data_IF_151619381055
#
_entry.id   IF_151619381055
#
_cell.length_a   1.000
_cell.length_b   1.000
_cell.length_c   1.000
_cell.angle_alpha   90.00
_cell.angle_beta   90.00
_cell.angle_gamma   90.00
#
_symmetry.space_group_name_H-M   'P 1'
#
loop_
_entity.id
_entity.type
_entity.pdbx_description
1 polymer ?
#
# COMPACT_ATOMS: atom_id res chain seq x y z
N UNK A 1 -7.43 -15.60 -6.18
CA UNK A 1 -6.63 -16.37 -4.70
C UNK A 1 -7.40 -16.92 -3.90
N UNK A 2 -9.02 -16.93 -4.26
CA UNK A 2 -9.50 -17.94 -3.50
C UNK A 2 -8.63 -19.43 -3.93
N UNK A 3 -8.73 -20.23 -5.47
CA UNK A 3 -7.87 -21.16 -5.78
C UNK A 3 -6.63 -21.96 -4.94
N UNK A 4 -5.78 -21.02 -4.53
CA UNK A 4 -4.78 -20.69 -3.80
C UNK A 4 -4.83 -21.57 -2.47
N UNK A 5 -6.18 -21.71 -2.02
CA UNK A 5 -5.66 -21.90 -0.56
C UNK A 5 -6.71 -24.08 -0.66
N UNK A 6 -6.97 -24.39 -2.04
CA UNK A 6 -7.38 -25.56 -2.10
C UNK A 6 -6.66 -26.93 -2.55
N UNK A 7 -5.64 -26.16 -2.97
CA UNK A 7 -4.29 -27.24 -3.47
C UNK A 7 -2.81 -26.52 -3.28
N UNK A 8 -2.35 -27.30 -3.13
CA UNK A 8 -0.48 -27.26 -3.49
C UNK A 8 -0.24 -26.46 -4.95
N UNK A 9 -0.84 -27.93 -5.95
CA UNK A 9 -0.39 -27.31 -7.56
C UNK A 9 -1.38 -25.64 -7.62
N UNK A 10 -2.44 -25.43 -7.05
CA UNK A 10 -2.68 -24.52 -7.96
C UNK A 10 -2.24 -23.20 -6.96
N UNK A 11 -1.67 -23.36 -5.68
CA UNK A 11 -1.15 -22.15 -5.20
C UNK A 11 0.67 -22.14 -5.93
N UNK A 12 0.96 -22.92 -6.51
CA UNK A 12 2.34 -22.53 -7.25
C UNK A 12 2.08 -22.22 -8.54
N UNK A 13 0.90 -22.88 -9.02
CA UNK A 13 0.37 -21.31 -10.22
C UNK A 13 0.04 -20.27 -9.88
N UNK A 14 -0.51 -19.76 -8.88
CA UNK A 14 -0.63 -18.48 -8.48
C UNK A 14 0.36 -17.66 -8.34
N UNK A 15 1.95 -18.45 -7.73
CA UNK A 15 2.89 -17.49 -7.31
C UNK A 15 3.46 -17.65 -8.76
N UNK A 16 3.83 -18.24 -9.25
CA UNK A 16 4.16 -18.23 -11.00
C UNK A 16 3.47 -17.15 -11.54
N UNK A 17 2.15 -17.07 -11.90
CA UNK A 17 1.36 -16.36 -12.27
C UNK A 17 1.79 -14.68 -11.77
N UNK A 18 1.79 -14.57 -10.58
CA UNK A 18 1.99 -13.42 -9.67
C UNK A 18 3.28 -12.71 -10.39
N UNK A 19 4.56 -13.73 -10.17
CA UNK A 19 5.93 -13.38 -10.58
C UNK A 19 6.05 -12.83 -12.35
N UNK A 20 5.10 -13.89 -12.80
CA UNK A 20 5.73 -13.46 -14.32
C UNK A 20 4.46 -12.17 -14.32
N UNK A 21 3.91 -11.44 -14.07
CA UNK A 21 2.93 -10.39 -14.00
C UNK A 21 3.95 -9.27 -13.10
N UNK A 22 4.35 -9.75 -12.39
CA UNK A 22 5.38 -8.35 -11.68
C UNK A 22 6.65 -8.42 -12.59
N UNK A 23 7.13 -9.53 -13.30
CA UNK A 23 8.06 -9.08 -14.18
C UNK A 23 7.98 -8.52 -15.77
N UNK A 24 6.74 -8.84 -16.16
CA UNK A 24 6.06 -7.92 -17.16
C UNK A 24 5.62 -6.72 -17.06
N UNK A 25 5.10 -6.33 -15.97
CA UNK A 25 4.68 -5.41 -15.23
C UNK A 25 5.94 -4.51 -15.21
N UNK A 26 7.08 -4.88 -14.91
CA UNK A 26 8.49 -3.94 -14.36
C UNK A 26 9.11 -3.66 -16.10
N UNK A 27 9.08 -4.97 -16.50
CA UNK A 27 9.95 -4.78 -17.98
C UNK A 27 9.24 -3.31 -18.72
N UNK A 28 8.49 -2.87 -18.66
CA UNK A 28 7.94 -1.85 -19.20
C UNK A 28 9.27 -0.77 -18.63
N UNK A 29 9.37 -0.67 -16.86
CA UNK A 29 9.97 0.13 -16.38
C UNK A 29 11.33 0.61 -17.29
N UNK A 30 12.15 -1.19 -16.91
CA UNK A 30 13.46 -1.41 -16.55
C UNK A 30 13.70 -2.67 -17.92
N UNK A 31 14.65 -2.04 -18.74
CA UNK A 31 15.20 -3.73 -19.42
C UNK A 31 15.64 -4.81 -18.77
N UNK A 32 16.09 -4.69 -17.37
CA UNK A 32 16.31 -5.68 -16.97
C UNK A 32 16.20 -6.17 -15.14
N UNK A 33 14.50 -6.52 -15.64
CA UNK A 33 13.18 -6.85 -14.15
C UNK A 33 14.09 -6.67 -13.13
N UNK A 34 14.88 -8.27 -13.25
CA UNK A 34 15.28 -9.04 -12.12
C UNK A 34 16.35 -8.35 -11.51
N UNK A 35 17.30 -7.59 -12.10
CA UNK A 35 18.35 -6.68 -11.55
C UNK A 35 17.56 -5.59 -10.59
N UNK A 36 16.69 -5.13 -11.19
CA UNK A 36 15.82 -4.21 -10.20
C UNK A 36 15.13 -4.98 -8.89
N UNK A 37 14.59 -5.76 -8.99
CA UNK A 37 14.25 -6.99 -7.76
C UNK A 37 15.59 -7.32 -6.34
N UNK A 38 15.94 -7.37 -7.37
CA UNK A 38 17.94 -7.52 -6.81
C UNK A 38 18.37 -6.23 -5.94
N UNK A 39 17.98 -5.20 -6.42
CA UNK A 39 18.09 -3.75 -5.54
C UNK A 39 17.17 -3.21 -5.00
N UNK A 40 15.77 -3.85 -5.21
CA UNK A 40 14.64 -3.66 -4.01
C UNK A 40 14.91 -3.91 -2.82
N UNK A 41 15.46 -5.73 -3.52
CA UNK A 41 15.62 -6.30 -1.60
C UNK A 41 16.40 -5.60 -0.95
N UNK A 42 17.90 -5.10 -1.92
CA UNK A 42 19.25 -4.83 -1.20
C UNK A 42 18.79 -3.44 -0.47
N UNK A 43 17.72 -3.25 -0.73
CA UNK A 43 17.26 -1.47 -0.15
C UNK A 43 16.09 -2.01 0.89
N UNK A 44 15.45 -3.18 0.99
CA UNK A 44 14.40 -3.31 1.80
C UNK A 44 13.17 -2.46 1.46
N UNK A 45 12.95 -2.22 0.16
CA UNK A 45 12.07 -1.28 0.16
C UNK A 45 11.17 -2.68 -0.83
N UNK A 46 9.81 -1.39 -1.18
CA UNK A 46 8.85 -2.28 -1.57
C UNK A 46 8.09 -1.42 -2.65
N UNK A 47 7.73 -1.85 -3.53
CA UNK A 47 6.25 -1.01 -4.25
C UNK A 47 5.26 -0.75 -3.42
N UNK A 48 4.74 0.31 -3.64
CA UNK A 48 3.19 0.49 -3.19
C UNK A 48 2.66 1.27 -4.22
N UNK A 49 1.27 2.02 -3.88
CA UNK A 49 0.34 2.49 -4.68
C UNK A 49 -0.47 2.02 -5.58
N UNK A 50 -0.60 2.83 -6.72
CA UNK A 50 -1.55 2.23 -7.62
C UNK A 50 -1.00 0.89 -8.59
N UNK A 51 0.79 1.44 -8.73
CA UNK A 51 0.94 -0.05 -9.32
C UNK A 51 1.49 -1.37 -8.39
N UNK A 52 0.91 -1.61 -7.11
CA UNK A 52 0.95 -2.52 -6.53
C UNK A 52 -0.81 -2.90 -6.27
N UNK A 53 -1.55 -2.15 -6.56
CA UNK A 53 -2.94 -2.04 -6.32
C UNK A 53 -3.39 -2.83 -8.27
N UNK A 54 -2.46 -2.69 -9.11
CA UNK A 54 -2.98 -2.69 -10.24
C UNK A 54 -2.42 -4.56 -10.21
N UNK A 55 -1.24 -4.68 -9.73
CA UNK A 55 -0.52 -6.18 -9.83
C UNK A 55 -1.37 -7.26 -8.81
N UNK A 56 -1.97 -6.54 -7.35
CA UNK A 56 -2.76 -7.32 -6.85
C UNK A 56 -3.93 -8.55 -7.17
N UNK A 57 -4.41 -7.10 -7.92
CA UNK A 57 -6.09 -7.31 -8.06
C UNK A 57 -7.07 -7.37 -9.63
N UNK A 58 -5.76 -7.52 -10.01
CA UNK A 58 -5.84 -7.99 -11.84
C UNK A 58 -6.74 -7.00 -12.56
N UNK A 59 -6.80 -5.73 -12.26
CA UNK A 59 -7.74 -4.88 -12.77
C UNK A 59 -7.33 -4.66 -14.37
N UNK A 60 -7.48 -5.48 -15.06
CA UNK A 60 -6.89 -5.49 -16.36
C UNK A 60 -8.25 -5.31 -17.29
N UNK A 61 -9.13 -5.34 -16.68
CA UNK A 61 -10.82 -4.68 -17.33
C UNK A 61 -11.09 -3.49 -17.19
N UNK A 62 -9.90 -2.97 -15.96
CA UNK A 62 -10.04 -1.28 -15.79
C UNK A 62 -9.69 -0.20 -17.12
N UNK A 63 -9.93 0.74 -16.65
CA UNK A 63 -9.81 1.72 -17.97
C UNK A 63 -8.65 2.54 -17.24
N UNK A 64 -7.98 2.05 -16.09
CA UNK A 64 -6.74 2.57 -15.66
C UNK A 64 -5.35 1.48 -15.94
N UNK A 65 -4.40 2.46 -15.67
CA UNK A 65 -3.43 1.59 -15.78
C UNK A 65 -2.42 2.75 -14.69
N UNK A 66 -1.44 2.20 -14.31
CA UNK A 66 -0.94 2.99 -13.14
C UNK A 66 0.60 3.27 -14.31
N UNK A 67 0.56 4.27 -14.32
CA UNK A 67 1.65 5.22 -15.32
C UNK A 67 3.08 4.95 -14.48
N UNK A 68 3.29 5.41 -13.30
CA UNK A 68 4.32 6.04 -12.81
C UNK A 68 4.72 4.27 -11.45
N UNK A 69 5.95 4.45 -10.68
CA UNK A 69 6.30 3.97 -9.90
C UNK A 69 6.53 4.22 -8.73
N UNK A 70 5.76 3.95 -7.27
CA UNK A 70 6.32 4.47 -5.94
C UNK A 70 6.78 3.51 -5.58
N UNK A 71 8.02 3.53 -5.16
CA UNK A 71 8.99 2.34 -4.28
C UNK A 71 9.31 3.09 -2.68
N UNK A 72 9.10 2.54 -1.88
CA UNK A 72 9.02 2.96 -0.34
C UNK A 72 10.09 2.37 0.50
N UNK A 73 10.95 3.34 1.15
CA UNK A 73 12.30 2.56 1.65
C UNK A 73 12.02 3.03 2.58
N UNK A 74 12.85 2.57 3.89
CA UNK A 74 13.74 3.00 5.26
C UNK A 74 14.89 4.04 5.23
N UNK A 75 14.70 5.08 6.63
CA UNK A 75 15.09 5.96 6.69
C UNK A 75 16.82 5.32 6.19
N UNK A 76 17.34 6.16 5.29
CA UNK A 76 19.00 5.96 4.81
C UNK A 76 18.80 4.66 4.14
N UNK A 77 17.93 4.21 3.42
CA UNK A 77 18.31 2.60 2.70
C UNK A 77 17.69 3.01 1.39
N UNK A 78 18.00 4.11 0.66
CA UNK A 78 18.09 5.06 -0.37
C UNK A 78 18.81 4.82 -1.44
N UNK A 79 20.00 4.36 -1.49
CA UNK A 79 21.17 4.88 -2.05
C UNK A 79 21.30 3.87 -3.10
N UNK A 80 21.07 2.28 -2.63
CA UNK A 80 20.84 0.62 -3.62
C UNK A 80 19.76 1.39 -4.95
N UNK A 81 18.83 1.15 -4.64
CA UNK A 81 17.66 1.98 -5.55
C UNK A 81 18.27 3.17 -6.66
N UNK A 82 18.98 4.21 -5.79
CA UNK A 82 19.13 5.71 -6.86
C UNK A 82 19.94 5.00 -7.56
N UNK A 83 21.48 4.07 -7.21
CA UNK A 83 22.49 3.64 -8.33
C UNK A 83 21.95 2.83 -9.34
N UNK A 84 20.92 1.97 -9.08
CA UNK A 84 20.17 1.37 -9.74
C UNK A 84 19.22 1.96 -10.79
N UNK A 85 18.51 3.37 -10.51
CA UNK A 85 18.00 4.25 -11.44
C UNK A 85 19.33 4.91 -12.77
N UNK A 86 20.13 5.64 -11.62
CA UNK A 86 20.95 6.08 -12.11
C UNK A 86 21.78 5.31 -13.33
N UNK A 87 21.72 3.85 -12.90
CA UNK A 87 22.21 3.22 -14.56
C UNK A 87 21.82 2.78 -15.21
N UNK A 88 19.89 2.80 -14.93
CA UNK A 88 19.12 2.36 -15.56
C UNK A 88 18.88 3.56 -16.70
N UNK A 89 19.61 4.34 -16.45
CA UNK A 89 19.86 5.85 -17.68
C UNK A 89 18.22 6.76 -17.09
N UNK A 90 17.53 6.65 -15.71
CA UNK A 90 16.69 7.81 -15.37
C UNK A 90 17.46 8.82 -14.53
N UNK A 91 16.93 10.47 -15.24
CA UNK A 91 17.59 11.22 -14.39
C UNK A 91 16.34 11.91 -13.26
N UNK A 92 17.01 12.43 -12.52
CA UNK A 92 16.49 12.72 -11.18
C UNK A 92 16.15 13.85 -11.37
N UNK A 93 14.58 14.31 -11.07
CA UNK A 93 14.53 15.64 -10.73
C UNK A 93 15.15 16.67 -9.84
N UNK A 94 15.38 17.72 -9.85
CA UNK A 94 15.57 18.84 -8.61
C UNK A 94 14.15 18.54 -7.75
N UNK A 95 14.60 19.12 -6.34
CA UNK A 95 13.21 18.69 -5.80
C UNK A 95 12.21 19.75 -5.73
N UNK A 96 10.96 19.99 -6.26
CA UNK A 96 10.13 20.57 -5.93
C UNK A 96 9.85 20.31 -4.42
N UNK A 97 10.63 21.35 -3.32
CA UNK A 97 10.32 20.95 -1.35
C UNK A 97 8.20 21.09 -2.05
N UNK A 98 8.03 19.75 -1.18
CA UNK A 98 6.28 20.23 -1.58
C UNK A 98 5.92 19.78 -0.28
N UNK A 99 5.80 20.99 0.69
CA UNK A 99 5.30 21.17 1.85
C UNK A 99 3.80 19.97 1.98
N UNK A 100 3.05 19.52 1.16
CA UNK A 100 1.77 18.57 0.63
C UNK A 100 2.22 17.77 1.39
N UNK A 101 3.48 16.87 1.94
CA UNK A 101 3.75 16.05 2.14
C UNK A 101 4.67 15.63 3.74
N UNK A 102 5.01 17.10 4.17
CA UNK A 102 5.25 17.46 5.29
C UNK A 102 5.23 16.66 6.55
N UNK A 103 3.75 16.17 6.47
CA UNK A 103 2.93 15.32 7.74
C UNK A 103 3.16 14.28 7.28
N UNK A 104 3.20 13.17 8.41
CA UNK A 104 3.01 11.73 8.55
C UNK A 104 4.80 11.04 9.04
N UNK A 105 4.43 9.90 8.40
CA UNK A 105 6.29 9.43 8.19
C UNK A 105 6.84 9.08 6.97
N UNK A 106 6.62 10.59 6.40
CA UNK A 106 7.07 10.25 4.87
C UNK A 106 8.75 11.43 5.03
N UNK A 107 9.72 11.49 4.79
CA UNK A 107 10.86 12.17 4.79
C UNK A 107 11.55 13.03 4.01
N UNK A 108 11.04 12.34 2.60
CA UNK A 108 11.68 12.74 1.28
C UNK A 108 10.94 12.13 0.40
N UNK A 109 10.73 12.78 -0.67
CA UNK A 109 10.18 12.26 -2.24
C UNK A 109 11.10 12.65 -3.07
N UNK A 110 12.21 11.46 -3.38
CA UNK A 110 12.84 11.67 -4.72
C UNK A 110 12.40 11.28 -6.01
N UNK A 111 12.00 12.25 -7.43
CA UNK A 111 11.31 11.90 -8.48
C UNK A 111 12.51 11.34 -9.58
N UNK A 112 12.33 10.05 -10.11
CA UNK A 112 13.25 9.97 -11.06
C UNK A 112 12.33 10.16 -12.37
N UNK A 113 12.71 10.62 -13.75
CA UNK A 113 12.61 10.31 -14.75
C UNK A 113 13.21 9.94 -16.12
N UNK A 114 12.21 8.99 -17.22
CA UNK A 114 12.95 8.57 -18.53
C UNK A 114 12.04 8.99 -19.01
N UNK A 115 11.95 8.79 -20.25
CA UNK A 115 11.71 9.44 -21.46
C UNK A 115 10.09 8.87 -21.31
N UNK A 116 10.03 8.46 -20.76
CA UNK A 116 8.09 7.30 -20.85
C UNK A 116 7.87 6.90 -19.85
N UNK A 117 8.61 7.15 -18.30
CA UNK A 117 8.01 6.40 -17.30
C UNK A 117 8.67 7.60 -16.08
N UNK A 118 7.77 7.58 -14.58
CA UNK A 118 8.36 8.42 -13.55
C UNK A 118 8.44 7.09 -12.29
N UNK A 119 9.92 7.18 -11.90
CA UNK A 119 9.85 6.82 -10.54
C UNK A 119 9.95 7.24 -9.08
N UNK A 120 9.30 8.02 -7.94
CA UNK A 120 9.71 7.97 -7.38
C UNK A 120 9.99 7.14 -5.76
N UNK A 121 10.87 7.51 -5.63
CA UNK A 121 11.67 6.65 -3.71
C UNK A 121 11.07 7.24 -3.39
N UNK A 122 10.35 7.13 -2.34
CA UNK A 122 9.73 8.16 -0.91
C UNK A 122 10.05 7.06 0.46
N UNK A 123 11.42 8.24 0.61
CA UNK A 123 12.02 7.72 2.18
C UNK A 123 10.99 7.88 3.63
N UNK A 124 11.07 6.52 4.37
CA UNK A 124 10.51 6.67 5.74
C UNK A 124 11.10 7.94 6.95
N UNK A 125 10.42 7.94 7.62
CA UNK A 125 11.13 8.99 8.74
C UNK A 125 11.46 7.53 9.62
N UNK A 126 10.55 6.19 9.78
CA UNK A 126 11.18 5.44 10.14
C UNK A 126 12.24 4.50 9.55
N UNK A 127 12.66 3.21 10.93
CA UNK A 127 13.14 2.57 10.09
C UNK A 127 12.33 1.30 9.75
N UNK A 128 11.39 1.51 9.42
CA UNK A 128 10.32 0.65 8.24
C UNK A 128 9.33 2.02 7.15
N UNK A 129 9.99 1.07 6.03
CA UNK A 129 9.31 1.45 4.36
C UNK A 129 7.95 1.53 4.58
N UNK A 130 7.19 0.72 5.37
CA UNK A 130 5.59 0.50 5.92
C UNK A 130 5.10 1.49 5.91
N UNK A 131 5.26 2.20 7.34
CA UNK A 131 5.19 3.03 7.90
C UNK A 131 3.94 4.12 7.14
N UNK A 132 4.60 4.75 6.30
CA UNK A 132 3.70 5.51 5.43
C UNK A 132 2.92 5.27 5.06
N UNK A 133 2.78 3.65 4.28
CA UNK A 133 1.74 3.00 3.75
C UNK A 133 0.96 2.87 4.67
N UNK A 134 1.04 3.26 5.38
CA UNK A 134 -0.16 2.66 7.22
C UNK A 134 -0.96 4.02 7.13
N UNK A 135 -0.70 4.63 6.46
CA UNK A 135 -0.87 5.87 6.62
C UNK A 135 -1.37 6.80 5.54
N UNK A 136 -1.50 5.67 4.70
CA UNK A 136 -2.46 6.43 3.05
C UNK A 136 -3.69 6.79 3.62
N UNK A 137 -4.13 7.59 2.70
CA UNK A 137 -5.56 8.15 2.42
C UNK A 137 -6.84 7.19 2.73
N UNK A 138 -6.39 5.83 1.37
CA UNK A 138 -7.40 5.29 1.49
C UNK A 138 -6.93 3.76 1.61
N UNK A 139 -8.41 2.34 2.85
CA UNK A 139 -7.55 1.59 2.69
C UNK A 139 -6.79 0.59 1.01
N UNK A 140 -7.94 1.23 0.63
CA UNK A 140 -7.01 0.28 -0.88
C UNK A 140 -5.87 0.46 -1.42
N UNK A 141 -5.15 1.78 -0.66
CA UNK A 141 -3.99 1.94 -1.25
C UNK A 141 -3.02 1.37 -0.08
N UNK A 142 -3.23 0.71 0.53
CA UNK A 142 -2.23 0.09 1.54
C UNK A 142 -2.35 -1.21 1.56
N UNK A 143 -1.12 -1.35 -0.02
CA UNK A 143 -1.18 -2.53 -0.41
C UNK A 143 0.45 -2.37 -0.50
N UNK A 144 1.45 -3.29 -0.72
CA UNK A 144 2.96 -3.48 -0.95
C UNK A 144 3.50 -4.75 -1.80
N UNK A 145 4.21 -5.16 -2.68
CA UNK A 145 5.01 -5.89 -3.07
C UNK A 145 6.29 -5.59 -2.87
N UNK A 146 7.02 -6.88 -1.63
CA UNK A 146 8.71 -6.55 -1.68
C UNK A 146 9.07 -7.02 -3.35
N UNK A 147 10.67 -7.75 -3.24
CA UNK A 147 11.22 -8.61 -4.24
C UNK A 147 10.81 -9.62 -4.34
N UNK A 148 10.28 -10.27 -3.06
CA UNK A 148 9.44 -11.80 -2.73
C UNK A 148 8.44 -11.89 -2.27
N UNK A 149 7.48 -10.91 -2.13
CA UNK A 149 6.47 -11.01 -1.53
C UNK A 149 5.15 -9.67 -2.02
N UNK A 150 3.89 -10.44 -1.98
CA UNK A 150 2.91 -9.69 -1.80
C UNK A 150 2.06 -9.76 -0.89
N UNK A 151 2.12 -8.58 -0.46
CA UNK A 151 0.82 -8.06 0.68
C UNK A 151 -0.64 -7.23 0.29
N UNK A 152 -1.67 -7.31 0.87
CA UNK A 152 -2.99 -6.72 0.98
C UNK A 152 -3.31 -6.63 2.20
N UNK A 153 -3.59 -5.60 2.78
CA UNK A 153 -4.09 -5.03 4.31
C UNK A 153 -5.40 -5.26 4.38
N UNK A 154 -5.88 -5.22 3.48
CA UNK A 154 -7.83 -5.19 3.10
C UNK A 154 -8.28 -6.03 1.67
N UNK A 155 -7.65 -6.90 1.40
CA UNK A 155 -7.92 -8.13 0.55
C UNK A 155 -9.24 -8.10 0.03
N UNK A 156 -10.34 -8.05 1.05
CA UNK A 156 -11.67 -8.49 0.68
C UNK A 156 -12.68 -6.88 0.01
N UNK A 157 -12.09 -5.85 0.70
CA UNK A 157 -12.67 -4.45 0.50
C UNK A 157 -11.72 -4.16 -1.28
N UNK A 158 -10.46 -3.90 -1.13
CA UNK A 158 -9.76 -3.64 -2.52
C UNK A 158 -10.46 -4.88 -3.52
N UNK A 159 -10.52 -5.72 -2.99
CA UNK A 159 -10.56 -7.18 -4.57
C UNK A 159 -12.56 -6.57 -4.96
N UNK A 160 -13.50 -5.66 -4.24
CA UNK A 160 -14.78 -5.31 -4.60
C UNK A 160 -14.79 -3.77 -4.76
N UNK A 161 -13.40 -3.18 -4.93
CA UNK A 161 -13.28 -1.60 -5.46
C UNK A 161 -14.00 -1.24 -4.21
N UNK A 162 -14.16 -1.38 -3.35
CA UNK A 162 -14.17 -0.31 -1.72
C UNK A 162 -13.07 -0.30 -0.89
N UNK A 163 -12.90 1.14 -1.04
CA UNK A 163 -12.19 2.19 0.20
C UNK A 163 -13.00 2.54 1.21
N UNK A 164 -11.95 2.55 2.43
CA UNK A 164 -12.21 3.55 3.97
C UNK A 164 -11.02 4.52 3.77
N UNK A 165 -11.78 5.93 3.98
CA UNK A 165 -11.11 6.35 4.31
C UNK A 165 -10.40 6.73 5.66
N UNK A 166 -9.32 6.59 5.43
CA UNK A 166 -8.49 6.91 6.92
C UNK A 166 -8.91 8.00 7.08
N UNK A 167 -9.05 8.58 8.75
CA UNK A 167 -9.69 9.61 8.91
C UNK A 167 -8.72 10.37 9.75
N UNK A 168 -7.22 9.73 9.92
CA UNK A 168 -6.45 10.30 10.10
C UNK A 168 -6.22 11.77 10.03
N UNK A 169 -6.74 12.05 8.51
CA UNK A 169 -6.82 13.41 7.22
C UNK A 169 -7.52 14.27 7.54
N UNK A 170 -8.92 14.19 8.97
CA UNK A 170 -9.70 15.37 9.00
C UNK A 170 -9.38 16.05 10.34
N UNK A 171 -8.02 15.28 11.16
CA UNK A 171 -7.95 15.81 12.43
C UNK A 171 -7.58 17.05 12.50
N UNK A 172 -7.57 17.92 11.52
CA UNK A 172 -7.19 19.71 11.53
C UNK A 172 -8.10 20.48 10.81
N UNK A 173 -9.30 20.06 10.37
CA UNK A 173 -10.61 20.52 9.64
C UNK A 173 -10.22 20.86 8.06
N UNK A 174 -9.07 20.76 8.07
CA UNK A 174 -8.99 21.14 6.82
C UNK A 174 -8.47 19.98 5.69
N UNK A 175 -8.96 19.32 4.63
CA UNK A 175 -8.68 18.09 3.56
C UNK A 175 -7.79 18.61 2.54
N UNK A 176 -6.45 18.16 2.70
CA UNK A 176 -5.75 18.67 1.85
C UNK A 176 -6.15 18.64 0.55
N UNK A 177 -5.74 19.65 -0.74
CA UNK A 177 -6.12 19.57 -2.12
C UNK A 177 -5.35 17.70 -2.63
N UNK A 178 -3.86 17.51 -2.39
CA UNK A 178 -3.62 16.43 -2.67
C UNK A 178 -4.33 14.85 -2.05
N UNK A 179 -4.94 15.07 -1.13
CA UNK A 179 -6.15 13.87 -0.46
C UNK A 179 -7.20 14.01 -1.30
N UNK A 180 -7.74 14.96 -1.81
CA UNK A 180 -9.51 15.18 -2.70
C UNK A 180 -8.45 14.37 -3.74
N UNK A 181 -7.35 14.93 -4.37
CA UNK A 181 -7.16 14.69 -5.57
C UNK A 181 -6.93 12.57 -5.67
N UNK A 182 -6.22 12.29 -4.49
CA UNK A 182 -6.22 11.06 -4.08
C UNK A 182 -7.56 10.19 -4.35
N UNK A 183 -8.42 11.01 -3.14
CA UNK A 183 -10.22 10.16 -3.60
C UNK A 183 -10.79 10.29 -4.99
N UNK A 184 -10.38 11.34 -5.71
CA UNK A 184 -11.28 11.55 -6.53
C UNK A 184 -10.42 10.96 -7.88
N UNK A 185 -9.08 10.49 -7.50
CA UNK A 185 -8.30 9.44 -8.60
C UNK A 185 -8.95 8.27 -8.49
N UNK A 186 -9.20 7.61 -7.41
CA UNK A 186 -9.60 6.30 -6.81
C UNK A 186 -11.00 6.43 -6.84
N UNK A 187 -12.02 6.82 -6.84
CA UNK A 187 -13.58 7.22 -7.46
C UNK A 187 -13.42 6.84 -9.05
N UNK A 188 -12.61 7.65 -10.21
CA UNK A 188 -12.14 7.52 -11.05
C UNK A 188 -12.57 5.98 -11.93
N UNK A 189 -11.42 5.23 -10.58
CA UNK A 189 -11.24 4.35 -10.98
C UNK A 189 -12.14 3.08 -10.59
N UNK A 190 -13.31 3.60 -9.77
CA UNK A 190 -14.51 3.01 -9.94
C UNK A 190 -14.46 2.05 -8.58
N UNK A 191 -13.31 2.99 -7.47
CA UNK A 191 -13.52 2.30 -6.21
C UNK A 191 -14.73 2.88 -5.44
N UNK A 192 -15.65 2.72 -4.66
CA UNK A 192 -16.38 2.79 -3.80
C UNK A 192 -15.89 3.56 -2.50
N UNK A 193 -15.72 5.03 -2.54
CA UNK A 193 -15.19 5.35 -0.99
C UNK A 193 -16.21 5.19 -0.38
N UNK A 194 -15.51 5.08 1.05
CA UNK A 194 -16.60 5.08 2.16
C UNK A 194 -15.99 5.87 3.45
N UNK A 195 -16.70 6.54 4.47
CA UNK A 195 -16.15 6.43 5.54
C UNK A 195 -16.22 5.59 6.37
N UNK A 196 -15.74 5.50 7.64
CA UNK A 196 -15.80 4.00 8.61
C UNK A 196 -17.02 3.77 8.98
N UNK A 197 -17.87 5.01 9.23
CA UNK A 197 -19.37 5.20 10.00
C UNK A 197 -20.24 4.53 8.58
N UNK A 198 -20.19 4.81 7.21
CA UNK A 198 -20.63 4.61 6.42
C UNK A 198 -20.81 3.08 6.11
N UNK A 199 -19.32 2.61 6.10
CA UNK A 199 -18.78 1.31 5.32
C UNK A 199 -19.45 0.16 6.78
N UNK A 200 -19.46 0.83 8.21
CA UNK A 200 -20.11 0.10 9.01
C UNK A 200 -21.60 0.04 9.02
N UNK A 201 -22.54 1.09 8.62
CA UNK A 201 -24.09 1.13 8.30
C UNK A 201 -24.18 -0.16 7.37
N UNK A 202 -23.17 -0.39 6.32
CA UNK A 202 -23.99 -0.99 4.85
C UNK A 202 -23.16 -2.47 4.95
N UNK A 203 -22.23 -2.80 6.01
CA UNK A 203 -21.25 -3.98 5.62
C UNK A 203 -21.75 -4.94 6.60
N UNK A 204 -22.78 -4.47 7.61
CA UNK A 204 -23.59 -5.81 8.74
C UNK A 204 -24.47 -5.77 7.22
N UNK A 205 -24.43 -7.23 7.20
CA UNK A 205 -25.73 -7.61 6.86
C UNK A 205 -26.77 -7.57 8.22
N UNK A 206 -28.36 -7.24 7.72
CA UNK A 206 -29.16 -6.95 9.16
C UNK A 206 -28.83 -8.01 10.38
N UNK A 207 -28.47 -7.77 10.92
CA UNK A 207 -28.03 -8.97 11.94
C UNK A 207 -26.75 -9.13 12.70
N UNK A 208 -25.48 -8.68 12.11
CA UNK A 208 -24.27 -9.14 12.49
C UNK A 208 -23.86 -7.78 13.36
N UNK A 209 -23.27 -8.35 14.46
CA UNK A 209 -23.30 -7.17 15.43
C UNK A 209 -21.72 -6.23 15.01
N UNK A 210 -21.46 -5.08 15.03
CA UNK A 210 -20.32 -4.24 15.08
C UNK A 210 -19.67 -4.73 16.15
N UNK A 211 -18.39 -5.46 15.97
CA UNK A 211 -17.67 -5.22 17.73
C UNK A 211 -16.39 -4.47 17.38
N UNK A 212 -16.65 -3.23 18.31
CA UNK A 212 -15.48 -1.93 18.34
C UNK A 212 -13.93 -3.14 18.93
N UNK A 213 -12.99 -2.02 18.28
CA UNK A 213 -11.53 -2.76 18.67
C UNK A 213 -11.12 -4.03 18.28
N UNK A 214 -13.00 -5.06 17.27
CA UNK A 214 -12.19 -6.70 17.25
C UNK A 214 -12.41 -6.55 15.40
N UNK A 215 -13.51 -5.70 15.13
CA UNK A 215 -13.98 -5.81 13.47
C UNK A 215 -12.98 -4.96 12.67
N UNK A 216 -12.59 -6.11 11.57
CA UNK A 216 -11.52 -5.76 10.09
C UNK A 216 -11.44 -4.32 10.39
N UNK A 217 -12.83 -3.46 10.07
CA UNK A 217 -12.99 -2.18 8.88
C UNK A 217 -13.79 -1.05 10.16
N UNK A 218 -13.40 -1.71 11.36
CA UNK A 218 -13.13 -0.73 13.44
C UNK A 218 -12.07 0.11 12.92
N UNK A 219 -12.10 1.86 13.25
CA UNK A 219 -11.49 2.61 13.12
C UNK A 219 -10.46 2.07 14.71
N UNK A 220 -11.22 1.67 15.74
CA UNK A 220 -10.54 1.33 16.54
C UNK A 220 -9.62 0.34 16.54
N UNK A 221 -9.92 -1.14 15.74
CA UNK A 221 -9.00 -1.89 15.91
C UNK A 221 -7.56 -1.93 15.68
N UNK A 222 -6.48 -2.22 16.62
CA UNK A 222 -5.50 -1.91 16.13
C UNK A 222 -5.11 -2.92 15.06
N UNK A 223 -4.80 -2.85 14.44
CA UNK A 223 -3.84 -3.57 13.21
C UNK A 223 -2.83 -4.21 13.35
N UNK A 224 -1.94 -4.91 12.57
CA UNK A 224 -0.48 -5.48 12.25
C UNK A 224 -0.30 -6.00 11.17
N UNK A 225 0.61 -5.98 10.49
CA UNK A 225 1.41 -6.69 9.08
C UNK A 225 0.82 -8.37 9.42
N UNK A 226 1.11 -8.70 10.31
CA UNK A 226 0.74 -10.32 10.80
C UNK A 226 -0.45 -10.36 10.70
N UNK A 227 -1.32 -9.92 10.64
CA UNK A 227 -2.82 -10.17 11.38
C UNK A 227 -3.54 -11.16 10.02
N UNK A 228 -4.67 -11.82 10.23
CA UNK A 228 -5.65 -13.19 9.78
C UNK A 228 -6.21 -12.24 8.57
N UNK A 229 -5.94 -11.29 9.07
CA UNK A 229 -7.33 -10.51 7.54
C UNK A 229 -6.60 -9.65 6.51
N UNK A 230 -5.28 -9.57 7.14
CA UNK A 230 -4.15 -9.27 5.99
C UNK A 230 -3.94 -10.27 4.98
N UNK A 231 -3.85 -9.99 3.47
CA UNK A 231 -3.70 -11.44 2.61
C UNK A 231 -2.32 -10.92 2.66
N UNK A 232 -0.95 -11.89 2.83
CA UNK A 232 0.33 -12.23 2.71
C UNK A 232 0.91 -13.16 1.74
N UNK A 233 1.39 -13.79 0.29
CA UNK A 233 1.57 -14.11 -0.76
C UNK A 233 3.20 -14.23 -0.67
N UNK A 234 4.24 -14.96 -0.72
CA UNK A 234 5.55 -15.42 -0.39
C UNK A 234 5.88 -16.25 -1.65
N UNK A 235 6.71 -14.99 -2.69
CA UNK A 235 6.55 -15.65 -4.15
C UNK A 235 8.28 -16.21 -4.54
N UNK A 236 8.70 -17.52 -4.17
CA UNK A 236 9.62 -17.71 -4.16
C UNK A 236 10.78 -17.45 -5.40
N UNK A 237 12.18 -17.61 -5.25
CA UNK A 237 13.09 -17.84 -6.11
C UNK A 237 13.41 -16.17 -6.80
N UNK A 238 12.64 -15.01 -6.76
CA UNK A 238 13.29 -13.93 -7.22
C UNK A 238 14.08 -13.50 -6.64
N UNK A 239 14.73 -13.40 -5.65
CA UNK A 239 15.75 -13.48 -5.43
C UNK A 239 16.71 -15.10 -4.82
N UNK A 240 18.16 -14.74 -4.50
CA UNK A 240 18.34 -16.22 -3.63
C UNK A 240 18.45 -16.08 -2.88
N UNK A 241 17.63 -16.55 -2.04
CA UNK A 241 17.81 -16.78 -0.22
C UNK A 241 18.82 -16.98 0.49
N UNK A 242 19.29 -16.47 1.38
CA UNK A 242 19.98 -16.98 2.17
C UNK A 242 19.32 -17.48 3.38
N UNK A 243 19.09 -18.42 4.18
CA UNK A 243 17.97 -19.69 4.63
C UNK A 243 17.92 -19.50 6.26
N UNK A 244 17.69 -17.43 6.10
CA UNK A 244 17.19 -17.07 7.54
C UNK A 244 15.66 -16.86 7.10
N UNK A 245 14.42 -17.11 7.82
CA UNK A 245 13.21 -16.95 8.11
C UNK A 245 13.44 -15.49 8.63
N UNK A 246 13.42 -14.60 8.29
CA UNK A 246 13.66 -13.44 9.12
C UNK A 246 12.94 -13.03 8.52
N UNK A 247 11.66 -12.35 9.22
CA UNK A 247 10.03 -11.23 8.55
C UNK A 247 11.26 -10.05 8.06
N UNK A 248 11.27 -10.14 6.59
CA UNK A 248 11.66 -9.17 6.09
C UNK A 248 11.23 -7.49 6.19
N UNK A 249 10.18 -7.48 6.81
CA UNK A 249 10.07 -5.56 7.47
C UNK A 249 9.61 -6.18 9.38
N UNK A 250 9.75 -5.45 9.62
CA UNK A 250 9.82 -4.88 11.02
C UNK A 250 8.18 -4.93 11.32
N UNK A 251 7.62 -5.71 11.89
CA UNK A 251 5.87 -5.62 12.36
C UNK A 251 5.65 -4.45 12.75
N UNK A 252 4.71 -3.80 11.73
CA UNK A 252 4.25 -2.34 12.25
C UNK A 252 2.91 -2.50 12.33
N UNK A 253 2.02 -1.93 13.46
CA UNK A 253 0.88 -1.88 14.02
C UNK A 253 0.74 -0.24 13.27
N UNK A 254 -0.80 -0.60 12.98
CA UNK A 254 -1.53 0.72 12.47
C UNK A 254 -3.13 0.85 12.28
N UNK A 255 -3.75 1.50 12.89
CA UNK A 255 -5.35 1.83 13.37
C UNK A 255 -5.57 2.85 11.90
N UNK A 256 -7.04 2.60 11.18
CA UNK A 256 -7.75 3.54 10.48
C UNK A 256 -7.75 4.83 10.55
N UNK A 257 -7.76 5.05 12.46
CA UNK A 257 -8.02 6.47 13.07
C UNK A 257 -9.31 6.97 12.92
N UNK A 258 -9.85 8.01 13.63
CA UNK A 258 -11.23 8.81 13.38
C UNK A 258 -11.99 8.79 14.50
N UNK A 259 -13.04 8.66 13.89
CA UNK A 259 -14.25 9.30 15.27
C UNK A 259 -14.82 7.59 15.67
N UNK A 260 -14.16 7.53 17.08
CA UNK A 260 -14.40 6.34 18.03
C UNK A 260 -15.61 5.69 17.49
N UNK A 261 -15.64 4.72 17.13
CA UNK A 261 -17.13 4.23 17.65
C UNK A 261 -18.07 4.01 18.48
N UNK A 262 -18.90 5.21 18.74
CA UNK A 262 -19.87 5.76 19.55
C UNK A 262 -20.61 4.51 19.30
N UNK A 263 -20.47 3.75 20.99
CA UNK A 263 -21.18 2.94 21.39
C UNK A 263 -22.95 3.29 21.23
N UNK A 264 -23.88 2.44 20.43
CA UNK A 264 -24.87 3.32 19.70
C UNK A 264 -25.71 4.28 20.63
N UNK A 265 -25.77 5.79 20.47
CA UNK A 265 -26.28 6.68 21.62
C UNK A 265 -25.53 7.84 21.18
N UNK A 266 -26.06 8.47 19.99
CA UNK A 266 -25.44 9.65 19.78
C UNK A 266 -24.92 10.59 20.53
N UNK A 267 -24.04 11.25 20.74
CA UNK A 267 -23.78 12.79 20.91
C UNK A 267 -22.42 13.43 19.84
N UNK A 268 -22.68 14.46 19.85
CA UNK A 268 -21.53 15.49 18.76
C UNK A 268 -19.65 15.61 18.96
N UNK A 269 -19.60 15.83 18.29
CA UNK A 269 -17.55 15.66 18.57
C UNK A 269 -17.17 16.53 19.84
N UNK A 270 -16.22 15.82 20.17
CA UNK A 270 -15.54 16.39 21.43
C UNK A 270 -13.69 16.00 21.06
N UNK A 271 -12.92 17.15 20.74
CA UNK A 271 -11.47 16.70 20.79
C UNK A 271 -10.91 16.79 21.86
N UNK A 272 -10.18 16.08 22.04
CA UNK A 272 -9.15 16.63 22.82
C UNK A 272 -7.95 15.93 22.55
N UNK A 273 -6.94 16.79 22.95
CA UNK A 273 -5.27 16.88 22.42
C UNK A 273 -4.30 16.32 23.23
N UNK A 274 -3.79 15.73 23.43
CA UNK A 274 -2.46 15.46 23.77
C UNK A 274 -1.29 14.95 23.23
#
# INVERSE_FOLDING_TARGET
>A
MALAVSSQSYHDVVLCHLRHRLLCFLAGFFTHPLSFLASLHASHAVISSSAALQLLFSLETSSWKANDLDLYVAFGQMSPLHDFLINAGFSRSNPPFSPAYSLGSIRTITTYHSENWKVNIIESRTHSPLSPIFEFHLSSSMNFISADSFFSTYPSLTARCCAIVNPMLFDLGNVRIGTLNALLKYCRRGFEIRSPAQYHLMSHRVGDPHNCGMSITCSETPRRSNDSYCLYLRVPGVVKQCDEHEEVFPLVKWQLGGQRCMRLGYVEPYIHIM
#
